data_IF_069977286509
#
_entry.id   IF_069977286509
#
_cell.length_a   1.000
_cell.length_b   1.000
_cell.length_c   1.000
_cell.angle_alpha   90.00
_cell.angle_beta   90.00
_cell.angle_gamma   90.00
#
_symmetry.space_group_name_H-M   'P 1'
#
loop_
_entity.id
_entity.type
_entity.pdbx_description
1 polymer ?
#
# COMPACT_ATOMS: atom_id res chain seq x y z
N UNK A 1 8.49 7.36 51.96
CA UNK A 1 7.38 7.92 51.55
C UNK A 1 7.41 9.54 50.95
N UNK A 2 7.63 9.67 50.22
CA UNK A 2 6.81 10.25 48.69
C UNK A 2 6.43 11.83 48.89
N UNK A 3 6.73 12.56 48.16
CA UNK A 3 6.75 12.74 46.87
C UNK A 3 7.57 14.05 45.66
N UNK A 4 7.94 13.60 44.56
CA UNK A 4 8.50 14.29 43.85
C UNK A 4 7.43 14.44 42.84
N UNK A 5 7.14 15.75 43.10
CA UNK A 5 6.28 16.23 41.81
C UNK A 5 6.97 17.41 41.13
N UNK A 6 6.45 17.37 39.43
CA UNK A 6 6.73 18.75 38.96
C UNK A 6 8.15 18.68 38.66
N UNK A 7 8.68 18.13 36.89
CA UNK A 7 9.41 18.26 36.07
C UNK A 7 9.02 17.60 34.62
N UNK A 8 7.65 17.73 34.35
CA UNK A 8 7.01 17.96 32.98
C UNK A 8 6.70 19.26 32.40
N UNK A 9 7.53 19.84 31.72
CA UNK A 9 7.14 20.95 30.79
C UNK A 9 8.52 21.19 30.09
N UNK A 10 9.00 20.05 29.10
CA UNK A 10 9.67 20.24 27.97
C UNK A 10 8.88 20.44 26.57
N UNK A 11 9.39 22.01 26.58
CA UNK A 11 8.19 22.87 25.22
C UNK A 11 7.86 21.87 23.87
N UNK A 12 6.48 22.42 23.57
CA UNK A 12 6.62 21.93 21.93
C UNK A 12 8.12 22.69 20.98
N UNK A 13 8.53 23.36 21.08
CA UNK A 13 9.82 24.04 20.44
C UNK A 13 10.60 22.75 19.82
N UNK A 14 11.27 21.83 20.97
CA UNK A 14 12.10 20.87 20.77
C UNK A 14 12.10 20.08 19.54
N UNK A 15 10.29 19.39 19.64
CA UNK A 15 9.49 18.30 18.91
C UNK A 15 9.70 18.89 17.15
N UNK A 16 9.24 20.31 17.30
CA UNK A 16 9.60 20.96 15.96
C UNK A 16 11.12 20.75 15.66
N UNK A 17 11.93 21.22 16.26
CA UNK A 17 13.36 21.40 16.12
C UNK A 17 13.94 19.69 15.35
N UNK A 18 13.88 19.02 16.32
CA UNK A 18 14.02 17.44 15.80
C UNK A 18 12.95 17.05 14.34
N UNK A 19 12.04 17.69 14.10
CA UNK A 19 11.08 17.07 13.22
C UNK A 19 11.52 18.42 12.02
N UNK A 20 12.03 19.32 12.09
CA UNK A 20 12.66 19.69 11.08
C UNK A 20 14.39 19.55 10.22
N UNK A 21 14.84 18.81 11.19
CA UNK A 21 16.28 18.65 11.35
C UNK A 21 16.13 16.67 10.21
N UNK A 22 15.19 16.25 10.69
CA UNK A 22 14.87 15.16 10.27
C UNK A 22 14.51 15.15 8.63
N UNK A 23 13.98 16.09 8.55
CA UNK A 23 13.22 16.70 7.42
C UNK A 23 13.71 17.23 6.26
N UNK A 24 14.93 18.07 6.49
CA UNK A 24 16.27 18.72 5.75
C UNK A 24 16.93 17.52 5.44
N UNK A 25 16.98 16.03 5.89
CA UNK A 25 18.02 15.11 5.71
C UNK A 25 16.73 14.17 3.97
N UNK A 26 15.64 14.26 3.81
CA UNK A 26 14.90 13.73 2.87
C UNK A 26 15.17 14.23 1.39
N UNK A 27 15.78 13.66 1.04
CA UNK A 27 15.88 13.23 -0.42
C UNK A 27 15.40 12.59 -1.72
N UNK A 28 15.14 13.26 -2.35
CA UNK A 28 14.51 12.34 -3.45
C UNK A 28 15.38 12.34 -4.49
N UNK A 29 15.80 11.42 -5.18
CA UNK A 29 17.11 11.29 -6.21
C UNK A 29 17.67 12.48 -5.90
N UNK A 30 18.42 12.69 -4.86
CA UNK A 30 19.82 13.47 -4.82
C UNK A 30 19.29 14.90 -4.90
N UNK A 31 18.25 15.25 -5.24
CA UNK A 31 17.83 16.77 -4.77
C UNK A 31 16.98 16.93 -3.62
N UNK A 32 17.28 18.69 -3.36
CA UNK A 32 16.71 18.71 -1.76
C UNK A 32 14.99 18.73 -2.12
N UNK A 33 14.21 18.45 -1.43
CA UNK A 33 12.60 18.46 -1.75
C UNK A 33 12.21 20.03 -1.60
N UNK A 34 11.66 20.22 -2.78
CA UNK A 34 11.20 21.79 -2.76
C UNK A 34 10.49 22.50 -1.77
N UNK A 35 10.59 23.45 -1.28
CA UNK A 35 9.87 24.07 0.03
C UNK A 35 8.62 23.85 0.30
N UNK A 36 7.83 23.77 -0.94
CA UNK A 36 6.21 23.24 -0.64
C UNK A 36 6.30 21.89 -0.51
N UNK A 37 6.73 21.21 -0.94
CA UNK A 37 6.35 19.70 -0.79
C UNK A 37 7.21 19.45 0.96
N UNK A 38 8.02 19.79 0.88
CA UNK A 38 8.68 20.23 2.44
C UNK A 38 7.62 20.18 3.17
N UNK A 39 7.04 21.71 3.01
CA UNK A 39 5.25 22.02 3.47
C UNK A 39 4.75 21.25 4.15
N UNK A 40 3.80 20.64 2.40
CA UNK A 40 2.99 19.70 2.29
C UNK A 40 3.43 18.44 2.86
N UNK A 41 4.78 18.08 3.05
CA UNK A 41 5.67 17.10 3.92
C UNK A 41 4.64 16.91 5.32
N UNK A 42 5.36 18.07 5.81
CA UNK A 42 5.28 18.37 7.43
C UNK A 42 3.73 18.96 7.64
N UNK A 43 2.82 19.74 6.87
CA UNK A 43 1.58 19.31 7.21
C UNK A 43 1.00 17.84 7.34
N UNK A 44 1.52 17.16 6.10
CA UNK A 44 0.76 15.50 6.22
C UNK A 44 1.01 14.85 7.34
N UNK A 45 3.15 15.02 8.29
CA UNK A 45 3.00 14.62 9.16
C UNK A 45 2.54 15.27 10.15
N UNK A 46 2.32 16.43 10.40
CA UNK A 46 1.75 17.44 11.76
C UNK A 46 0.01 16.84 11.76
N UNK A 47 -0.90 16.79 10.70
CA UNK A 47 -1.85 16.13 10.60
C UNK A 47 -1.96 14.76 11.47
N UNK A 48 -0.60 13.86 11.20
CA UNK A 48 -0.53 12.77 11.64
C UNK A 48 -0.28 12.92 13.62
N UNK A 49 -0.16 14.56 13.90
CA UNK A 49 -0.09 14.64 15.32
C UNK A 49 -1.50 15.21 15.58
N UNK A 50 -2.29 15.01 14.99
CA UNK A 50 -3.54 15.10 15.50
C UNK A 50 -4.75 13.96 15.80
N UNK A 51 -4.15 13.16 16.91
CA UNK A 51 -4.88 12.44 17.72
C UNK A 51 -6.05 11.37 17.27
N UNK A 52 -6.37 11.19 15.69
CA UNK A 52 -7.71 11.23 15.65
C UNK A 52 -7.15 9.75 14.80
N UNK A 53 -8.15 8.91 15.28
CA UNK A 53 -7.22 7.51 14.46
C UNK A 53 -8.01 7.63 12.64
N UNK A 54 -7.83 6.96 12.00
CA UNK A 54 -7.78 6.72 10.49
C UNK A 54 -9.33 5.62 10.19
N UNK A 55 -10.46 6.14 9.94
CA UNK A 55 -11.46 5.78 9.45
C UNK A 55 -11.77 5.05 8.50
N UNK A 56 -12.00 4.06 8.20
CA UNK A 56 -13.28 3.74 7.02
C UNK A 56 -13.81 4.98 6.41
N UNK A 57 -13.73 5.69 5.20
CA UNK A 57 -15.00 6.53 4.40
C UNK A 57 -15.96 6.00 3.96
N UNK A 58 -17.25 6.44 4.17
CA UNK A 58 -18.17 6.28 3.47
C UNK A 58 -18.46 6.52 1.92
N UNK A 59 -19.08 5.18 1.13
CA UNK A 59 -19.13 5.24 -0.17
C UNK A 59 -20.11 6.41 -0.93
N UNK A 60 -19.67 7.32 -2.01
CA UNK A 60 -20.67 8.09 -2.53
C UNK A 60 -21.76 7.72 -2.87
N UNK A 61 -21.73 6.75 -3.25
CA UNK A 61 -22.51 5.69 -3.78
C UNK A 61 -22.94 4.21 -3.05
N UNK A 62 -24.51 3.83 -4.16
CA UNK A 62 -24.52 2.10 -3.40
C UNK A 62 -23.61 1.06 -4.30
N UNK A 63 -23.17 0.46 -3.46
CA UNK A 63 -22.44 -0.82 -3.67
C UNK A 63 -22.58 -1.69 -5.42
N UNK A 64 -23.92 -1.40 -5.54
CA UNK A 64 -24.36 -1.51 -7.21
C UNK A 64 -24.43 -0.91 -7.72
N UNK A 65 -23.89 0.80 -7.56
CA UNK A 65 -23.74 2.01 -8.32
C UNK A 65 -23.20 1.72 -9.44
N UNK A 66 -22.31 0.81 -9.55
CA UNK A 66 -21.15 1.00 -10.99
C UNK A 66 -21.29 -0.51 -11.77
N UNK A 67 -22.75 -0.86 -11.41
CA UNK A 67 -23.12 -2.18 -12.45
C UNK A 67 -23.35 -1.66 -13.74
N UNK A 68 -23.10 -2.29 -15.06
CA UNK A 68 -22.20 -3.91 -14.69
C UNK A 68 -20.51 -4.28 -14.91
N UNK A 69 -20.08 -2.63 -15.02
CA UNK A 69 -19.15 -2.48 -14.67
C UNK A 69 -17.94 -3.47 -14.03
N UNK A 70 -18.56 -3.00 -12.54
CA UNK A 70 -17.86 -3.53 -11.32
C UNK A 70 -19.49 -4.30 -10.53
N UNK A 71 -19.28 -4.99 -10.02
CA UNK A 71 -20.20 -6.21 -9.23
C UNK A 71 -20.26 -5.32 -7.72
N UNK A 72 -21.45 -5.04 -7.40
CA UNK A 72 -21.93 -5.19 -5.97
C UNK A 72 -20.90 -6.02 -4.86
N UNK A 73 -20.88 -7.20 -5.24
CA UNK A 73 -20.19 -7.73 -4.48
C UNK A 73 -18.62 -7.88 -4.27
N UNK A 74 -18.23 -7.11 -5.11
CA UNK A 74 -16.50 -6.86 -5.44
C UNK A 74 -16.71 -5.64 -4.70
N UNK A 75 -17.59 -4.50 -4.96
CA UNK A 75 -17.19 -3.30 -4.11
C UNK A 75 -17.69 -3.29 -2.90
N UNK A 76 -18.06 -4.06 -2.12
CA UNK A 76 -19.04 -4.89 -0.54
C UNK A 76 -17.59 -5.11 -0.03
N UNK A 77 -16.92 -5.90 -0.64
CA UNK A 77 -15.66 -6.66 -0.06
C UNK A 77 -14.27 -5.75 -0.06
N UNK A 78 -14.27 -4.89 -1.79
CA UNK A 78 -13.18 -4.25 -1.95
C UNK A 78 -13.42 -3.43 -0.42
N UNK A 79 -14.62 -2.70 -0.16
CA UNK A 79 -14.65 -1.39 0.56
C UNK A 79 -14.36 -2.43 1.95
N UNK A 80 -15.62 -3.01 2.48
CA UNK A 80 -15.73 -3.51 3.94
C UNK A 80 -14.44 -4.33 4.16
N UNK A 81 -13.74 -5.21 3.33
CA UNK A 81 -12.79 -5.82 4.00
C UNK A 81 -11.11 -5.50 3.84
N UNK A 82 -11.04 -5.26 2.41
CA UNK A 82 -9.88 -4.53 1.92
C UNK A 82 -9.28 -3.25 2.29
N UNK A 83 -10.41 -2.36 1.97
CA UNK A 83 -10.17 -0.97 2.64
C UNK A 83 -9.62 -1.18 4.28
N UNK A 84 -11.03 -1.59 5.24
CA UNK A 84 -10.73 -1.86 6.55
C UNK A 84 -9.23 -1.93 6.31
N UNK A 85 -8.70 -3.64 6.07
CA UNK A 85 -7.25 -3.78 6.53
C UNK A 85 -6.50 -2.78 6.31
N UNK A 86 -6.84 -1.92 5.84
CA UNK A 86 -5.36 -0.61 5.79
C UNK A 86 -5.71 -0.02 6.26
N UNK A 87 -7.00 0.41 7.18
CA UNK A 87 -7.38 1.48 8.31
C UNK A 87 -6.73 1.11 9.45
N UNK A 88 -6.85 -0.47 9.71
CA UNK A 88 -6.52 -1.04 10.91
C UNK A 88 -5.04 -1.16 10.88
N UNK A 89 -4.25 -1.70 10.10
CA UNK A 89 -3.02 -1.30 10.08
C UNK A 89 -2.47 -0.21 10.20
N UNK A 90 -2.52 0.95 9.49
CA UNK A 90 -2.37 2.02 9.55
C UNK A 90 -2.41 2.71 11.10
N UNK A 91 -3.39 2.54 11.68
CA UNK A 91 -3.45 2.86 12.87
C UNK A 91 -2.39 2.67 13.75
N UNK A 92 -2.18 0.83 13.84
CA UNK A 92 -1.50 0.03 14.15
C UNK A 92 0.01 0.52 14.34
N UNK A 93 0.53 0.69 13.06
CA UNK A 93 1.59 1.45 12.33
C UNK A 93 1.76 2.98 12.72
N UNK A 94 0.61 3.79 13.09
CA UNK A 94 1.26 5.05 13.26
C UNK A 94 1.02 5.39 14.45
N UNK A 95 0.99 4.89 15.68
CA UNK A 95 0.76 4.74 17.14
C UNK A 95 2.58 3.87 17.21
N UNK A 96 3.08 2.76 16.09
CA UNK A 96 4.42 2.67 16.45
C UNK A 96 5.20 3.70 16.32
N UNK A 97 4.72 4.41 14.56
CA UNK A 97 5.78 5.94 14.91
C UNK A 97 5.73 7.12 15.75
N UNK A 98 4.58 6.86 16.51
CA UNK A 98 4.78 7.93 17.17
C UNK A 98 5.22 7.53 18.61
N UNK A 99 5.79 6.72 18.87
CA UNK A 99 6.41 5.81 20.18
C UNK A 99 8.15 5.70 19.58
N UNK A 100 8.26 5.84 18.37
CA UNK A 100 9.44 6.11 17.88
C UNK A 100 10.11 7.34 17.75
N UNK A 101 9.32 8.01 17.22
CA UNK A 101 9.22 9.88 17.41
C UNK A 101 9.79 10.40 18.83
N UNK A 102 8.52 9.92 19.80
CA UNK A 102 8.65 9.98 21.31
C UNK A 102 10.03 9.83 21.74
N UNK A 103 10.52 8.27 21.59
CA UNK A 103 11.91 8.35 22.10
C UNK A 103 13.15 8.73 21.27
N UNK A 104 12.72 9.12 20.14
CA UNK A 104 14.23 9.55 19.45
C UNK A 104 14.87 8.38 18.31
N UNK A 105 13.90 7.21 18.24
CA UNK A 105 14.51 5.89 17.34
C UNK A 105 14.03 5.95 16.18
N UNK A 106 15.62 6.79 15.58
CA UNK A 106 15.23 6.80 13.93
C UNK A 106 15.52 5.20 13.05
N UNK A 107 15.85 4.30 13.98
CA UNK A 107 16.38 3.34 14.03
C UNK A 107 14.89 2.14 13.17
N UNK A 108 14.21 2.22 14.35
CA UNK A 108 12.29 1.81 14.23
C UNK A 108 11.87 2.47 13.24
N UNK A 109 11.88 3.56 12.87
CA UNK A 109 11.38 4.89 11.69
C UNK A 109 11.72 4.42 10.66
N UNK A 110 12.95 4.19 10.27
CA UNK A 110 13.57 3.11 9.18
C UNK A 110 12.98 2.11 9.02
N UNK A 111 12.87 1.24 9.96
CA UNK A 111 12.39 -0.67 9.89
C UNK A 111 10.64 -0.39 9.66
N UNK A 112 10.05 0.90 10.15
CA UNK A 112 8.40 1.11 9.99
C UNK A 112 8.29 1.51 8.57
N UNK A 113 8.92 2.37 8.01
CA UNK A 113 8.93 3.55 6.64
C UNK A 113 7.94 2.10 5.69
N UNK A 114 8.72 0.73 5.12
CA UNK A 114 8.20 0.19 4.14
C UNK A 114 6.30 -0.42 4.87
N UNK A 115 6.30 -0.73 5.71
CA UNK A 115 4.88 -1.13 5.98
C UNK A 115 4.26 -0.26 6.12
N UNK A 116 4.33 1.56 6.97
CA UNK A 116 3.50 2.81 6.83
C UNK A 116 3.36 2.97 5.10
N UNK A 117 4.23 2.85 4.37
CA UNK A 117 4.20 3.38 2.61
C UNK A 117 3.08 2.18 2.19
N UNK A 118 2.96 1.16 2.63
CA UNK A 118 2.17 0.27 2.00
C UNK A 118 0.60 0.36 2.63
N UNK A 119 0.39 0.43 3.67
CA UNK A 119 -0.84 0.46 4.72
C UNK A 119 -1.97 1.73 5.08
N UNK A 120 -0.69 2.75 4.73
CA UNK A 120 -1.23 4.24 4.81
C UNK A 120 -1.46 4.73 3.23
N UNK A 121 -0.27 4.18 2.62
CA UNK A 121 -0.72 4.67 1.15
C UNK A 121 -1.61 3.90 0.37
N UNK A 122 -1.94 2.81 1.22
CA UNK A 122 -3.40 1.98 0.39
C UNK A 122 -4.67 2.44 0.91
N UNK A 123 -4.83 3.07 2.19
CA UNK A 123 -6.04 3.62 2.96
C UNK A 123 -5.94 4.97 1.71
N UNK A 124 -4.87 5.32 1.26
CA UNK A 124 -4.94 7.14 0.70
C UNK A 124 -5.30 6.81 -0.52
N UNK A 125 -4.93 5.68 -1.11
CA UNK A 125 -5.41 5.61 -2.58
C UNK A 125 -6.47 5.27 -2.75
N UNK A 126 -7.06 3.82 -1.57
CA UNK A 126 -8.62 3.44 -2.00
C UNK A 126 -9.34 5.08 -1.52
N UNK A 127 -9.02 5.62 -0.78
CA UNK A 127 -10.01 6.78 -0.31
C UNK A 127 -10.20 8.17 -1.40
N UNK A 128 -8.97 8.30 -2.38
CA UNK A 128 -9.48 8.39 -3.49
C UNK A 128 -9.98 7.75 -4.88
N UNK A 129 -9.75 6.50 -5.29
CA UNK A 129 -10.67 5.46 -5.74
C UNK A 129 -11.80 5.62 -5.29
N UNK A 130 -12.59 5.61 -4.24
CA UNK A 130 -14.22 5.40 -4.21
C UNK A 130 -14.77 7.25 -4.60
N UNK A 131 -13.51 8.20 -4.60
CA UNK A 131 -14.69 9.34 -5.19
C UNK A 131 -13.75 9.83 -6.56
N UNK A 132 -13.18 8.42 -7.28
CA UNK A 132 -12.60 8.81 -8.91
C UNK A 132 -14.10 7.87 -9.99
N UNK A 133 -14.56 7.67 -9.06
CA UNK A 133 -15.79 6.13 -9.43
C UNK A 133 -16.54 7.10 -9.80
N UNK A 134 -17.80 6.63 -10.57
CA UNK A 134 -19.20 7.12 -10.72
C UNK A 134 -20.20 6.23 -11.27
N UNK A 135 -20.91 5.79 -11.52
CA UNK A 135 -21.92 4.97 -12.73
C UNK A 135 -21.87 5.82 -13.85
N UNK A 136 -22.08 4.63 -14.82
CA UNK A 136 -21.62 5.02 -16.23
C UNK A 136 -22.74 6.08 -16.54
N UNK A 137 -23.77 6.16 -15.87
CA UNK A 137 -24.70 7.73 -16.60
C UNK A 137 -24.24 8.53 -16.05
N UNK A 138 -22.96 9.15 -15.04
CA UNK A 138 -22.81 10.14 -14.99
C UNK A 138 -21.43 10.61 -15.30
N UNK A 139 -20.90 9.41 -16.02
CA UNK A 139 -19.76 9.41 -16.75
C UNK A 139 -19.52 10.70 -18.41
N UNK A 140 -18.66 11.11 -18.16
CA UNK A 140 -18.57 12.38 -19.43
C UNK A 140 -17.13 12.55 -19.52
N UNK A 141 -16.78 12.95 -20.82
CA UNK A 141 -15.10 13.51 -21.18
C UNK A 141 -15.04 14.75 -20.31
N UNK A 142 -13.24 14.62 -19.56
CA UNK A 142 -13.42 16.08 -18.90
C UNK A 142 -13.50 17.16 -19.53
N UNK A 143 -13.90 17.82 -19.01
CA UNK A 143 -14.19 19.60 -19.72
C UNK A 143 -13.22 20.57 -18.20
N UNK A 144 -13.07 21.85 -19.16
CA UNK A 144 -12.80 22.63 -18.90
C UNK A 144 -10.86 22.82 -18.40
N UNK A 145 -10.06 23.33 -17.27
CA UNK A 145 -8.60 23.00 -17.37
C UNK A 145 -8.29 21.57 -17.58
N UNK A 146 -9.24 20.65 -16.74
CA UNK A 146 -8.54 19.10 -17.01
C UNK A 146 -8.71 18.54 -18.18
N UNK A 147 -9.83 19.17 -19.10
CA UNK A 147 -9.90 18.73 -20.70
C UNK A 147 -8.38 18.99 -21.57
N UNK A 148 -8.06 20.51 -21.22
CA UNK A 148 -7.50 21.44 -22.22
C UNK A 148 -6.16 20.56 -21.91
N UNK A 149 -5.58 20.47 -20.04
CA UNK A 149 -4.58 19.75 -19.94
C UNK A 149 -4.74 18.19 -20.46
N UNK A 150 -5.15 17.78 -20.53
CA UNK A 150 -5.45 16.13 -21.31
C UNK A 150 -5.44 16.55 -22.57
N UNK A 151 -5.48 17.67 -23.53
CA UNK A 151 -5.40 17.65 -25.01
C UNK A 151 -4.43 18.09 -25.27
N UNK A 152 -3.36 19.15 -24.45
CA UNK A 152 -1.91 19.36 -24.15
C UNK A 152 -1.34 18.30 -24.43
N UNK A 153 -1.43 17.39 -23.21
CA UNK A 153 -0.50 16.62 -23.24
C UNK A 153 -0.50 15.03 -23.98
N UNK A 154 -1.43 14.84 -24.30
CA UNK A 154 -1.87 13.48 -24.95
C UNK A 154 -2.56 13.62 -26.29
N UNK A 155 -2.40 15.17 -26.71
CA UNK A 155 -3.10 15.38 -28.08
C UNK A 155 -4.92 15.21 -27.98
N UNK A 156 -5.49 14.44 -27.73
CA UNK A 156 -6.77 14.15 -27.30
C UNK A 156 -7.52 13.15 -25.97
N UNK A 157 -8.56 13.29 -25.19
CA UNK A 157 -9.06 12.36 -25.00
C UNK A 157 -8.97 11.02 -24.87
N UNK A 158 -8.82 10.50 -25.91
CA UNK A 158 -9.07 9.18 -26.68
C UNK A 158 -7.60 8.37 -26.55
N UNK A 159 -7.01 9.29 -27.17
CA UNK A 159 -5.34 9.37 -26.63
C UNK A 159 -4.98 8.77 -25.80
N UNK A 160 -5.02 9.73 -24.71
CA UNK A 160 -5.32 9.66 -23.30
C UNK A 160 -5.68 8.31 -22.87
N UNK A 161 -6.75 8.17 -22.66
CA UNK A 161 -7.63 7.02 -22.56
C UNK A 161 -6.78 5.45 -22.84
N UNK A 162 -6.06 5.74 -24.34
CA UNK A 162 -5.70 4.53 -24.83
C UNK A 162 -4.32 4.27 -24.12
N UNK A 163 -3.78 5.31 -23.99
CA UNK A 163 -2.44 5.39 -22.89
C UNK A 163 -2.80 4.96 -21.60
N UNK A 164 -3.23 5.37 -21.04
CA UNK A 164 -3.76 5.32 -19.26
C UNK A 164 -4.38 3.80 -19.59
N UNK A 165 -5.05 3.20 -20.52
CA UNK A 165 -5.21 1.52 -20.76
C UNK A 165 -4.13 0.59 -20.82
N UNK A 166 -3.45 0.89 -21.79
CA UNK A 166 -1.91 0.27 -21.92
C UNK A 166 -1.08 0.24 -21.10
N UNK A 167 -1.02 1.33 -20.05
CA UNK A 167 -0.34 1.49 -18.60
C UNK A 167 -0.72 0.44 -17.90
N UNK A 168 -2.35 0.74 -16.97
CA UNK A 168 -2.93 0.03 -16.40
C UNK A 168 -2.62 -1.66 -16.67
N UNK A 169 -3.11 -2.01 -17.93
CA UNK A 169 -2.48 -3.68 -18.49
C UNK A 169 -1.44 -3.97 -18.09
N UNK A 170 -0.45 -2.95 -18.42
CA UNK A 170 0.82 -3.25 -18.25
C UNK A 170 1.20 -3.75 -16.99
N UNK A 171 0.42 -3.30 -16.11
CA UNK A 171 0.71 -3.93 -14.78
C UNK A 171 0.14 -5.10 -14.21
N UNK A 172 -1.13 -5.24 -14.84
CA UNK A 172 -1.77 -6.50 -15.04
C UNK A 172 -0.61 -7.34 -15.07
N UNK A 173 0.11 -7.31 -16.61
CA UNK A 173 0.75 -8.47 -16.77
C UNK A 173 2.16 -8.77 -15.90
N UNK A 174 2.38 -7.72 -15.44
CA UNK A 174 3.68 -7.87 -14.83
C UNK A 174 3.37 -8.96 -13.44
N UNK A 175 2.51 -8.68 -12.50
CA UNK A 175 1.94 -9.68 -11.55
C UNK A 175 1.80 -10.90 -11.99
N UNK A 176 0.75 -11.11 -13.01
CA UNK A 176 0.74 -12.52 -13.46
C UNK A 176 1.89 -13.22 -13.65
N UNK A 177 2.80 -12.38 -14.48
CA UNK A 177 4.02 -13.27 -15.42
C UNK A 177 4.87 -13.53 -13.84
N UNK A 178 5.21 -12.63 -13.28
CA UNK A 178 5.45 -13.19 -11.90
C UNK A 178 4.86 -14.50 -10.95
N UNK A 179 3.55 -14.28 -10.79
CA UNK A 179 2.99 -15.54 -10.29
C UNK A 179 2.89 -16.60 -11.48
N UNK A 180 3.10 -17.02 -12.27
CA UNK A 180 3.18 -17.98 -13.25
C UNK A 180 4.64 -18.46 -13.48
N UNK A 181 5.44 -17.23 -13.38
CA UNK A 181 6.99 -18.33 -13.17
C UNK A 181 6.99 -18.58 -11.36
N UNK A 182 6.55 -17.65 -10.92
CA UNK A 182 6.75 -18.99 -9.01
C UNK A 182 5.90 -20.34 -9.10
N UNK A 183 5.12 -19.93 -9.90
CA UNK A 183 3.88 -21.12 -9.70
C UNK A 183 4.76 -22.16 -10.82
N UNK A 184 5.30 -21.97 -11.98
CA UNK A 184 6.00 -22.78 -12.73
C UNK A 184 7.71 -23.48 -11.91
N UNK A 185 8.34 -22.48 -11.72
CA UNK A 185 8.91 -23.12 -10.45
C UNK A 185 8.62 -24.04 -9.38
N UNK A 186 8.06 -23.47 -8.78
CA UNK A 186 7.27 -24.98 -7.95
C UNK A 186 6.82 -26.26 -8.41
N UNK A 187 6.02 -26.18 -9.70
CA UNK A 187 5.70 -27.47 -10.41
C UNK A 187 7.27 -28.47 -11.24
N UNK A 188 8.26 -27.59 -10.97
CA UNK A 188 9.82 -27.48 -11.79
C UNK A 188 10.43 -28.62 -10.37
N UNK A 189 10.37 -27.65 -9.16
CA UNK A 189 11.03 -28.28 -8.19
C UNK A 189 10.17 -29.74 -7.32
N UNK A 190 9.00 -29.92 -7.68
CA UNK A 190 7.94 -30.92 -6.96
C UNK A 190 8.04 -31.91 -8.71
N UNK A 191 8.23 -31.59 -9.78
CA UNK A 191 8.48 -32.77 -10.55
C UNK A 191 9.90 -33.44 -10.30
N UNK A 192 10.86 -32.49 -10.32
CA UNK A 192 12.07 -32.77 -10.01
C UNK A 192 12.74 -33.84 -8.41
N UNK A 193 11.90 -33.31 -7.65
CA UNK A 193 11.56 -34.23 -6.30
C UNK A 193 11.07 -35.55 -6.33
N UNK A 194 10.41 -35.45 -7.31
CA UNK A 194 9.65 -36.76 -7.31
C UNK A 194 10.46 -37.64 -8.87
N UNK A 195 10.90 -37.27 -9.46
CA UNK A 195 12.06 -37.90 -10.08
C UNK A 195 13.31 -38.26 -9.76
N UNK A 196 13.71 -37.73 -8.30
CA UNK A 196 15.22 -38.47 -7.74
C UNK A 196 14.61 -39.79 -7.04
N UNK A 197 13.40 -39.42 -6.73
CA UNK A 197 13.06 -41.28 -6.32
C UNK A 197 13.47 -42.25 -6.86
N UNK A 198 14.59 -42.96 -7.47
CA UNK A 198 15.18 -44.18 -7.89
C UNK A 198 14.42 -45.29 -6.59
N UNK A 199 14.04 -46.04 -7.25
CA UNK A 199 13.47 -47.15 -7.30
C UNK A 199 14.39 -48.45 -6.76
N UNK A 200 14.85 -48.17 -5.88
CA UNK A 200 15.76 -49.40 -4.96
C UNK A 200 14.92 -50.93 -4.79
N UNK A 201 15.40 -51.53 -5.61
CA UNK A 201 14.70 -53.15 -5.73
C UNK A 201 15.40 -53.84 -4.72
N UNK A 202 15.16 -54.04 -3.37
CA UNK A 202 16.16 -55.18 -2.30
C UNK A 202 15.03 -56.21 -2.63
N UNK A 203 15.96 -57.39 -3.39
CA UNK A 203 15.02 -58.72 -3.30
C UNK A 203 15.44 -59.39 -2.06
N UNK A 204 14.74 -59.22 -0.75
CA UNK A 204 14.36 -60.51 0.08
C UNK A 204 12.97 -60.47 0.43
N UNK A 205 12.71 -61.95 0.76
CA UNK A 205 11.12 -62.44 0.74
C UNK A 205 10.15 -61.31 1.64
N UNK A 206 9.37 -60.77 1.00
CA UNK A 206 7.78 -61.37 1.13
C UNK A 206 7.04 -60.39 1.78
N UNK A 207 8.00 -58.86 2.38
CA UNK A 207 6.90 -57.92 2.82
C UNK A 207 6.97 -56.57 2.32
N UNK A 208 6.08 -55.58 2.53
CA UNK A 208 6.20 -54.38 1.84
C UNK A 208 6.03 -53.32 3.08
N UNK A 209 7.62 -52.46 2.95
CA UNK A 209 7.29 -51.49 3.72
C UNK A 209 7.75 -50.08 3.48
N UNK A 210 7.06 -49.17 3.68
CA UNK A 210 7.12 -47.79 3.64
C UNK A 210 7.90 -46.69 2.50
N UNK A 211 7.84 -46.08 2.24
CA UNK A 211 8.46 -44.73 1.33
C UNK A 211 9.18 -44.40 1.91
N UNK A 212 10.51 -44.54 2.20
CA UNK A 212 11.54 -43.17 2.80
C UNK A 212 12.00 -41.87 1.84
N UNK A 213 12.28 -41.01 2.48
CA UNK A 213 13.03 -39.55 1.92
C UNK A 213 14.51 -40.05 2.24
N UNK A 214 15.25 -39.63 1.17
CA UNK A 214 16.61 -39.29 1.14
C UNK A 214 16.94 -37.64 1.14
#
# INVERSE_FOLDING_TARGET
MTTAKSIFTAAPVAKNKLLSQATASLFVRGEPLNSELTKRGNAMLSTAGSGGKLTLPDLPYDYASLEPSVSATTMQLHHTKHHQTYVNNSNDLLEKVDAALSSGDGSALIALSPAVKFNVGGHINHSHFWKNLCPASESAPPTGPLGAAIDTSFGNFDAFKAKMTAKSIAVQVRIQNVLSTLLSLLFHFVFAATLYIKPFRLQTSGQWVGMAWV
#
